data_IF_915466311973
#
_entry.id   IF_915466311973
#
_cell.length_a   1.000
_cell.length_b   1.000
_cell.length_c   1.000
_cell.angle_alpha   90.00
_cell.angle_beta   90.00
_cell.angle_gamma   90.00
#
_symmetry.space_group_name_H-M   'P 1'
#
loop_
_entity.id
_entity.type
_entity.pdbx_description
1 polymer ?
#
# COMPACT_ATOMS: atom_id res chain seq x y z
N UNK A 1 2.80 3.98 10.87
CA UNK A 1 2.14 4.46 9.95
C UNK A 1 0.85 3.67 9.43
N UNK A 2 -0.17 3.24 9.77
CA UNK A 2 -1.13 1.86 9.61
C UNK A 2 -2.33 2.49 8.87
N UNK A 3 -2.70 3.57 8.72
CA UNK A 3 -3.70 4.03 7.89
C UNK A 3 -3.09 3.99 6.23
N UNK A 4 -1.56 4.54 5.49
CA UNK A 4 -1.01 4.46 4.67
C UNK A 4 -1.23 2.84 4.16
N UNK A 5 -1.22 1.43 4.71
CA UNK A 5 -0.68 0.76 4.50
C UNK A 5 -2.32 0.13 4.23
N UNK A 6 -4.00 -0.02 4.62
CA UNK A 6 -4.75 0.52 4.16
C UNK A 6 -5.06 0.72 3.30
N UNK A 7 -4.75 2.40 3.06
CA UNK A 7 -5.36 2.67 1.70
C UNK A 7 -4.43 2.36 0.58
N UNK A 8 -3.41 1.96 0.38
CA UNK A 8 -2.34 1.29 -0.73
C UNK A 8 -3.36 0.06 -0.66
N UNK A 9 -4.19 -0.89 0.05
CA UNK A 9 -4.73 -2.30 -0.17
C UNK A 9 -6.06 -1.46 -0.96
N UNK A 10 -6.34 -0.46 -0.39
CA UNK A 10 -7.38 -0.49 -0.98
C UNK A 10 -7.61 0.22 -2.67
N UNK A 11 -6.58 1.11 -2.76
CA UNK A 11 -6.61 1.81 -4.34
C UNK A 11 -6.00 0.37 -5.06
N UNK A 12 -5.12 -0.40 -4.56
CA UNK A 12 -5.06 -2.02 -5.59
C UNK A 12 -6.51 -2.74 -5.62
N UNK A 13 -7.10 -2.56 -4.84
CA UNK A 13 -7.79 -3.30 -5.28
C UNK A 13 -8.52 -2.86 -5.91
N UNK A 14 -8.79 -0.99 -5.57
CA UNK A 14 -9.88 -0.11 -6.76
C UNK A 14 -9.40 -0.35 -7.87
N UNK A 15 -8.00 -0.33 -8.38
CA UNK A 15 -7.26 -0.87 -9.63
C UNK A 15 -7.75 -2.52 -10.26
N UNK A 16 -7.48 -3.40 -9.60
CA UNK A 16 -7.52 -4.57 -10.02
C UNK A 16 -9.71 -4.54 -10.52
N UNK A 17 -10.54 -4.08 -9.25
CA UNK A 17 -11.81 -4.10 -9.85
C UNK A 17 -11.96 -3.46 -11.23
N UNK A 18 -11.39 -2.13 -11.10
CA UNK A 18 -11.94 -1.12 -12.41
C UNK A 18 -10.72 -2.31 -13.83
N UNK A 19 -9.78 -2.98 -13.69
CA UNK A 19 -9.38 -4.07 -15.12
C UNK A 19 -10.18 -4.78 -14.81
N UNK A 20 -10.71 -5.61 -14.09
CA UNK A 20 -11.62 -6.22 -14.61
C UNK A 20 -13.26 -5.75 -14.70
N UNK A 21 -13.54 -4.80 -14.80
CA UNK A 21 -14.93 -3.82 -14.91
C UNK A 21 -14.60 -3.59 -16.28
N UNK A 22 -13.83 -3.15 -17.04
CA UNK A 22 -12.65 -3.19 -18.42
C UNK A 22 -13.28 -4.54 -19.33
N UNK A 23 -12.85 -5.21 -18.76
CA UNK A 23 -12.46 -6.64 -19.72
C UNK A 23 -13.73 -7.36 -19.24
N UNK A 24 -14.38 -7.39 -18.13
CA UNK A 24 -15.90 -8.46 -18.36
C UNK A 24 -17.31 -7.52 -18.75
N UNK A 25 -17.10 -6.11 -18.90
CA UNK A 25 -18.59 -5.50 -19.01
C UNK A 25 -18.70 -5.47 -20.67
N UNK A 26 -19.03 -6.19 -21.55
CA UNK A 26 -19.21 -5.93 -22.95
C UNK A 26 -19.65 -5.10 -23.44
N UNK A 27 -20.71 -4.74 -22.35
CA UNK A 27 -21.21 -2.25 -22.97
C UNK A 27 -20.38 -1.33 -22.75
N UNK A 28 -18.97 -1.57 -22.33
CA UNK A 28 -18.16 -1.18 -22.57
C UNK A 28 -16.64 -1.71 -24.01
N UNK A 29 -17.58 -2.29 -24.96
CA UNK A 29 -16.80 -2.21 -26.23
C UNK A 29 -15.94 -1.22 -26.71
N UNK A 30 -16.77 -0.11 -26.54
CA UNK A 30 -16.20 1.08 -27.48
C UNK A 30 -14.75 1.96 -26.38
N UNK A 31 -15.26 1.48 -25.69
CA UNK A 31 -13.82 1.65 -24.24
C UNK A 31 -12.28 0.75 -24.17
N UNK A 32 -13.01 -0.52 -24.72
CA UNK A 32 -11.87 -1.51 -25.09
C UNK A 32 -11.09 -1.11 -25.98
N UNK A 33 -11.78 -0.56 -27.21
CA UNK A 33 -11.20 0.17 -28.70
C UNK A 33 -10.40 1.68 -27.83
N UNK A 34 -10.72 2.05 -27.49
CA UNK A 34 -10.18 3.14 -27.31
C UNK A 34 -8.78 3.58 -26.72
N UNK A 35 -7.99 3.66 -27.61
CA UNK A 35 -6.44 4.36 -26.82
C UNK A 35 -6.33 4.81 -25.67
N UNK A 36 -7.61 5.67 -25.52
CA UNK A 36 -7.49 6.82 -24.01
C UNK A 36 -7.65 5.87 -23.18
N UNK A 37 -8.41 5.14 -23.10
CA UNK A 37 -9.29 4.16 -21.95
C UNK A 37 -8.01 3.45 -21.79
N UNK A 38 -6.93 2.70 -22.60
CA UNK A 38 -5.89 1.98 -21.99
C UNK A 38 -4.85 2.89 -21.49
N UNK A 39 -4.43 3.56 -22.13
CA UNK A 39 -3.59 5.36 -21.71
C UNK A 39 -3.89 5.34 -20.33
N UNK A 40 -4.84 5.99 -19.72
CA UNK A 40 -5.90 6.48 -18.06
C UNK A 40 -5.02 4.32 -17.69
N UNK A 41 -5.69 3.73 -17.92
CA UNK A 41 -5.35 2.10 -17.05
C UNK A 41 -3.76 1.72 -16.69
N UNK A 42 -3.40 2.26 -18.20
CA UNK A 42 -2.06 1.93 -17.92
C UNK A 42 -0.85 2.60 -16.90
N UNK A 43 -1.69 4.29 -16.88
CA UNK A 43 -1.29 5.34 -15.84
C UNK A 43 -1.56 4.67 -14.50
N UNK A 44 -2.15 4.55 -14.28
CA UNK A 44 -3.18 4.03 -13.07
C UNK A 44 -2.18 3.00 -12.59
N UNK A 45 -2.19 1.68 -13.48
CA UNK A 45 -1.56 0.63 -12.85
C UNK A 45 0.10 0.82 -12.57
N UNK A 46 1.05 1.67 -13.79
CA UNK A 46 1.85 2.32 -13.01
C UNK A 46 2.06 3.40 -11.92
N UNK A 47 0.75 4.14 -11.48
CA UNK A 47 1.20 4.52 -10.24
C UNK A 47 1.32 4.06 -9.20
N UNK A 48 0.57 2.96 -9.01
CA UNK A 48 0.33 2.13 -7.99
C UNK A 48 1.34 0.95 -8.03
N UNK A 49 2.22 0.49 -8.98
CA UNK A 49 3.14 -0.46 -9.26
C UNK A 49 4.23 0.86 -8.76
N UNK A 50 4.32 2.16 -8.81
CA UNK A 50 5.71 3.05 -8.49
C UNK A 50 5.05 3.06 -6.60
N UNK A 51 3.76 3.51 -6.19
CA UNK A 51 3.67 3.06 -4.83
C UNK A 51 4.16 1.83 -4.23
N UNK A 52 4.04 0.55 -5.18
CA UNK A 52 4.64 -0.71 -4.39
C UNK A 52 6.24 -0.78 -4.38
N UNK A 53 6.87 0.04 -5.74
CA UNK A 53 8.34 0.14 -5.24
C UNK A 53 9.01 0.86 -4.39
N UNK A 54 8.65 2.15 -4.42
CA UNK A 54 8.81 3.22 -3.63
C UNK A 54 9.05 2.92 -2.23
N UNK A 55 7.75 2.37 -1.71
CA UNK A 55 7.14 2.15 -0.31
C UNK A 55 8.12 0.32 0.05
N UNK A 56 8.01 -0.10 -1.17
CA UNK A 56 8.73 -1.41 -0.52
C UNK A 56 10.12 -1.30 -0.19
N UNK A 57 10.76 -0.57 -0.99
CA UNK A 57 12.34 0.00 -0.80
C UNK A 57 12.08 0.87 0.28
N UNK A 58 11.29 1.47 1.32
CA UNK A 58 11.30 1.68 3.07
C UNK A 58 11.09 0.42 4.19
N UNK A 59 10.26 -0.35 3.29
CA UNK A 59 10.26 -1.75 4.47
C UNK A 59 11.56 -2.34 4.08
N UNK A 60 12.73 -2.38 3.11
CA UNK A 60 13.64 -2.94 2.99
C UNK A 60 14.41 -2.50 3.46
N UNK A 61 14.25 -1.17 4.14
CA UNK A 61 15.38 -0.63 4.77
C UNK A 61 15.34 -0.75 6.30
N UNK A 62 16.06 -1.51 6.90
CA UNK A 62 16.21 -1.96 7.60
C UNK A 62 16.53 -1.14 9.25
N UNK A 63 16.47 0.08 9.07
CA UNK A 63 15.39 1.44 9.12
C UNK A 63 14.52 1.07 10.33
N UNK A 64 13.44 0.65 9.85
CA UNK A 64 12.21 1.20 10.54
C UNK A 64 11.91 -0.23 11.41
N UNK A 65 13.13 -1.32 10.77
CA UNK A 65 13.21 -2.73 11.86
C UNK A 65 13.95 -2.04 12.84
N UNK A 66 15.17 -1.65 12.90
CA UNK A 66 15.58 -1.23 14.00
C UNK A 66 14.80 -0.23 15.16
N UNK A 67 14.15 0.99 14.67
CA UNK A 67 13.33 1.50 15.71
C UNK A 67 12.09 0.56 15.98
N UNK A 68 11.59 0.01 15.24
CA UNK A 68 10.68 -0.69 15.85
C UNK A 68 11.52 -1.52 16.90
N UNK A 69 12.64 -2.25 17.26
CA UNK A 69 12.82 -3.06 18.19
C UNK A 69 13.49 -2.06 18.60
N UNK A 70 13.94 -0.79 18.94
CA UNK A 70 14.78 0.03 19.93
C UNK A 70 12.90 0.88 20.94
N UNK A 71 12.09 0.62 20.04
CA UNK A 71 10.80 1.34 20.71
C UNK A 71 9.93 0.33 21.83
N UNK A 72 10.36 -1.19 20.83
CA UNK A 72 9.34 -2.36 21.64
C UNK A 72 10.60 -2.78 22.97
N UNK A 73 12.08 -1.98 23.07
CA UNK A 73 12.99 -2.56 24.36
C UNK A 73 12.44 -1.21 25.44
N UNK A 74 12.30 0.16 24.60
CA UNK A 74 11.91 0.99 25.60
C UNK A 74 10.85 1.13 26.20
N UNK A 75 9.49 0.50 26.16
CA UNK A 75 8.49 -0.63 26.56
C UNK A 75 8.47 -0.96 27.54
N UNK A 76 9.33 -2.27 27.18
CA UNK A 76 9.77 -3.11 28.08
C UNK A 76 10.16 -2.23 29.55
N UNK A 77 11.25 -1.19 29.34
CA UNK A 77 12.14 -0.85 30.69
C UNK A 77 11.07 -0.49 31.05
N UNK A 78 10.20 0.64 30.58
CA UNK A 78 9.43 1.51 31.23
C UNK A 78 8.06 0.69 31.94
N UNK A 79 7.73 -0.25 31.11
CA UNK A 79 6.85 -1.54 31.89
C UNK A 79 7.66 -2.39 33.12
N UNK A 80 9.02 -2.22 33.11
CA UNK A 80 9.52 -2.97 34.39
C UNK A 80 10.01 -2.00 35.59
N UNK A 81 10.14 -0.84 34.89
CA UNK A 81 10.17 0.36 36.07
C UNK A 81 8.69 0.44 37.10
N UNK A 82 7.79 0.57 35.86
CA UNK A 82 6.39 0.84 36.67
C UNK A 82 6.21 -0.09 37.32
N UNK A 83 6.43 -1.32 36.93
CA UNK A 83 6.28 -2.67 38.48
C UNK A 83 6.75 -2.57 39.97
N UNK A 84 7.92 -1.81 39.79
CA UNK A 84 8.78 -1.16 41.09
C UNK A 84 7.71 0.04 41.56
N UNK A 85 6.83 0.55 40.95
CA UNK A 85 5.96 2.16 41.67
C UNK A 85 4.51 1.46 41.87
N UNK A 86 4.41 0.52 42.14
CA UNK A 86 3.37 -0.63 42.70
C UNK A 86 4.09 -1.09 43.60
#
# INVERSE_FOLDING_TARGET
MKSFKTLRMVITIVDVVCLLAVLFVPALEAAKHNFFVWLILGLLTLYVLFMWMVLGRRNTNGYDAESDREADISKELLSQRNKWYW
#
